data_IF_517916402604
#
_entry.id   IF_517916402604
#
_cell.length_a   1.000
_cell.length_b   1.000
_cell.length_c   1.000
_cell.angle_alpha   90.00
_cell.angle_beta   90.00
_cell.angle_gamma   90.00
#
_symmetry.space_group_name_H-M   'P 1'
#
loop_
_entity.id
_entity.type
_entity.pdbx_description
1 polymer ?
#
# COMPACT_ATOMS: atom_id res chain seq x y z
N UNK A 1 41.85 21.09 -7.77
CA UNK A 1 41.03 19.83 -8.04
C UNK A 1 39.42 19.88 -7.11
N UNK A 2 39.27 18.66 -7.78
CA UNK A 2 37.51 18.90 -7.08
C UNK A 2 37.57 17.24 -6.92
N UNK A 3 36.86 16.65 -5.98
CA UNK A 3 36.77 15.31 -5.67
C UNK A 3 35.23 15.12 -4.95
N UNK A 4 34.71 14.31 -5.04
CA UNK A 4 33.63 13.41 -4.31
C UNK A 4 34.48 12.79 -2.44
N UNK A 5 34.04 12.96 -1.66
CA UNK A 5 34.25 12.01 -0.38
C UNK A 5 34.05 10.53 -0.67
N UNK A 6 33.07 10.10 -1.57
CA UNK A 6 32.26 8.77 -2.14
C UNK A 6 32.50 8.54 -3.45
N UNK A 7 34.07 7.85 -3.92
CA UNK A 7 33.54 7.36 -5.06
C UNK A 7 33.13 5.78 -5.51
N UNK A 8 32.58 5.38 -4.56
CA UNK A 8 31.84 4.39 -5.12
C UNK A 8 30.31 4.59 -5.45
N UNK A 9 29.59 5.53 -4.15
CA UNK A 9 28.30 5.78 -4.24
C UNK A 9 27.90 7.12 -5.11
N UNK A 10 28.75 7.87 -5.25
CA UNK A 10 28.76 9.15 -6.43
C UNK A 10 29.66 9.12 -7.17
N UNK A 11 29.11 10.21 -8.23
CA UNK A 11 30.17 10.42 -9.70
C UNK A 11 30.20 11.86 -10.26
N UNK A 12 31.02 12.73 -10.18
CA UNK A 12 31.26 13.56 -10.54
C UNK A 12 31.47 13.56 -12.12
N UNK A 13 30.81 14.30 -13.17
CA UNK A 13 31.06 14.93 -14.70
C UNK A 13 31.62 16.01 -14.64
N UNK A 14 32.19 16.67 -15.36
CA UNK A 14 32.73 18.19 -15.73
C UNK A 14 32.58 18.42 -17.31
N UNK A 15 31.69 18.44 -17.95
CA UNK A 15 31.35 18.37 -19.84
C UNK A 15 32.31 19.34 -20.34
N UNK A 16 33.07 18.76 -21.26
CA UNK A 16 32.82 17.33 -22.19
C UNK A 16 33.28 16.06 -21.28
N UNK A 17 33.73 15.97 -20.82
CA UNK A 17 34.80 14.98 -19.65
C UNK A 17 33.71 14.06 -18.86
N UNK A 18 34.30 12.46 -19.58
CA UNK A 18 33.63 11.04 -18.69
C UNK A 18 33.95 11.39 -17.25
N UNK A 19 33.07 10.69 -16.73
CA UNK A 19 32.91 10.67 -15.10
C UNK A 19 34.34 10.34 -14.55
N UNK A 20 34.68 11.19 -13.35
CA UNK A 20 35.89 10.67 -12.35
C UNK A 20 35.38 11.02 -11.06
N UNK A 21 36.09 10.03 -10.13
CA UNK A 21 36.05 10.58 -8.47
C UNK A 21 36.93 11.86 -8.78
N UNK A 22 37.57 12.40 -9.24
CA UNK A 22 38.29 13.61 -9.25
C UNK A 22 38.36 14.30 -10.60
N UNK A 23 38.67 15.79 -10.33
CA UNK A 23 39.18 16.31 -11.61
C UNK A 23 40.22 17.67 -11.55
N UNK A 24 40.79 17.84 -12.31
CA UNK A 24 41.96 18.87 -12.09
C UNK A 24 40.96 19.84 -13.16
N UNK A 25 41.18 20.92 -12.98
CA UNK A 25 40.87 22.54 -14.12
C UNK A 25 42.41 23.32 -13.78
N UNK A 26 42.71 23.74 -14.98
CA UNK A 26 43.64 25.26 -15.04
C UNK A 26 43.19 26.56 -14.65
N UNK A 27 43.86 27.54 -14.35
CA UNK A 27 43.40 28.50 -14.04
C UNK A 27 42.49 29.13 -15.38
N UNK A 28 42.65 29.41 -16.50
CA UNK A 28 42.21 29.40 -17.09
C UNK A 28 40.34 29.07 -17.11
N UNK A 29 40.13 27.88 -17.24
CA UNK A 29 38.97 27.15 -16.84
C UNK A 29 38.56 27.91 -15.40
N UNK A 30 39.01 28.08 -14.57
CA UNK A 30 38.61 28.41 -13.42
C UNK A 30 38.36 29.76 -13.50
N UNK A 31 38.29 30.86 -14.53
CA UNK A 31 37.99 32.08 -14.59
C UNK A 31 36.70 32.23 -15.51
N UNK A 32 36.78 31.46 -16.39
CA UNK A 32 35.33 31.03 -17.33
C UNK A 32 34.33 30.72 -16.58
N UNK A 33 34.32 29.89 -15.39
CA UNK A 33 33.71 29.65 -14.85
C UNK A 33 33.35 28.02 -14.83
N UNK A 34 32.91 26.60 -14.43
CA UNK A 34 33.14 25.42 -14.65
C UNK A 34 31.74 24.44 -14.13
N UNK A 35 30.88 24.67 -15.20
CA UNK A 35 29.52 23.57 -14.29
C UNK A 35 29.94 22.13 -14.14
N UNK A 36 29.50 21.12 -13.18
CA UNK A 36 29.84 20.09 -12.81
C UNK A 36 28.64 19.34 -12.80
N UNK A 37 28.05 18.12 -13.05
CA UNK A 37 27.13 17.75 -13.08
C UNK A 37 27.08 16.20 -11.90
N UNK A 38 26.66 16.09 -11.16
CA UNK A 38 26.64 14.71 -9.88
C UNK A 38 25.41 14.09 -10.26
N UNK A 39 26.07 12.69 -10.13
CA UNK A 39 25.24 11.65 -10.20
C UNK A 39 25.31 10.59 -9.27
N UNK A 40 23.92 10.18 -8.35
CA UNK A 40 24.02 9.17 -7.36
C UNK A 40 24.10 7.89 -8.29
N UNK A 41 24.75 6.46 -7.52
CA UNK A 41 25.28 5.37 -8.20
C UNK A 41 24.13 4.31 -7.43
N UNK A 42 23.80 4.16 -6.44
CA UNK A 42 22.95 3.63 -5.69
C UNK A 42 21.79 4.06 -5.22
N UNK A 43 20.59 3.90 -4.79
CA UNK A 43 20.05 4.53 -3.36
C UNK A 43 20.49 3.58 -2.31
N UNK A 44 20.07 4.57 -0.50
CA UNK A 44 20.49 3.81 0.54
C UNK A 44 19.99 2.79 1.17
N UNK A 45 20.90 1.47 0.57
CA UNK A 45 19.85 0.37 0.97
C UNK A 45 20.06 0.07 2.28
N UNK A 46 21.34 0.43 3.27
CA UNK A 46 22.01 -0.16 4.50
C UNK A 46 22.21 1.17 4.78
N UNK A 47 21.67 1.65 5.61
CA UNK A 47 22.22 3.15 6.67
C UNK A 47 23.51 3.09 7.48
N UNK A 48 23.48 1.77 7.96
CA UNK A 48 24.75 0.82 8.62
C UNK A 48 25.92 0.88 7.71
N UNK A 49 25.48 0.76 6.32
CA UNK A 49 26.87 0.92 5.02
C UNK A 49 27.11 2.19 4.94
N UNK A 50 25.90 2.87 4.08
CA UNK A 50 26.12 4.51 3.97
C UNK A 50 25.03 5.11 4.43
N UNK A 51 24.82 6.35 4.55
CA UNK A 51 23.90 6.80 4.84
C UNK A 51 22.90 8.10 4.07
N UNK A 52 24.01 7.69 2.68
CA UNK A 52 22.91 8.53 1.58
C UNK A 52 24.14 9.72 1.65
N UNK A 53 24.90 10.03 2.42
CA UNK A 53 25.91 11.16 2.41
C UNK A 53 27.06 11.18 1.53
N UNK A 54 27.21 12.44 0.80
CA UNK A 54 28.58 12.59 0.15
C UNK A 54 28.92 13.90 0.20
N UNK A 55 30.19 14.53 0.52
CA UNK A 55 30.66 15.14 0.56
C UNK A 55 31.52 15.71 -0.84
N UNK A 56 31.25 16.83 -1.57
CA UNK A 56 31.76 17.49 -2.57
C UNK A 56 32.96 18.32 -2.32
N UNK A 57 34.13 17.93 -2.36
CA UNK A 57 35.07 19.29 -2.04
C UNK A 57 35.67 20.16 -3.30
N UNK A 58 36.35 21.13 -2.92
CA UNK A 58 36.64 22.24 -3.79
C UNK A 58 38.09 22.76 -3.41
N UNK A 59 39.05 22.30 -3.88
CA UNK A 59 40.38 22.92 -3.76
C UNK A 59 40.96 23.50 -4.47
N UNK A 60 41.37 25.20 -4.28
CA UNK A 60 42.20 25.86 -5.36
C UNK A 60 43.49 26.32 -4.83
N UNK A 61 44.53 26.00 -5.57
CA UNK A 61 46.27 25.69 -5.29
C UNK A 61 47.10 26.89 -6.22
N UNK A 62 47.63 27.94 -5.55
CA UNK A 62 48.67 29.13 -6.08
C UNK A 62 49.52 29.22 -5.24
N UNK A 63 50.45 28.30 -6.02
CA UNK A 63 51.98 28.08 -5.53
C UNK A 63 52.03 27.51 -4.32
N UNK A 64 52.19 27.97 -2.70
CA UNK A 64 52.47 27.95 -1.11
C UNK A 64 51.11 28.16 -1.29
N UNK A 65 49.95 28.93 -1.86
CA UNK A 65 48.64 28.81 -1.16
C UNK A 65 48.02 27.80 -1.44
N UNK A 66 46.71 27.55 -0.65
CA UNK A 66 45.40 26.65 -0.89
C UNK A 66 44.53 27.35 -0.03
N UNK A 67 43.03 27.17 -0.58
CA UNK A 67 41.75 27.37 -0.57
C UNK A 67 40.51 26.64 -0.36
N UNK A 68 40.07 25.74 0.54
CA UNK A 68 38.97 24.62 -0.12
C UNK A 68 37.59 25.03 0.15
N UNK A 69 37.00 24.58 -0.64
CA UNK A 69 35.28 25.24 -0.23
C UNK A 69 34.45 23.06 -0.48
N UNK A 70 33.05 23.14 0.60
CA UNK A 70 32.91 21.76 0.45
C UNK A 70 31.54 21.95 0.48
N UNK A 71 30.64 20.97 0.06
CA UNK A 71 29.30 20.84 -0.40
C UNK A 71 28.98 19.56 0.07
N UNK A 72 28.19 19.67 1.15
CA UNK A 72 27.22 18.44 1.33
C UNK A 72 26.00 17.97 0.52
N UNK A 73 26.10 17.05 0.37
CA UNK A 73 24.92 16.31 -0.75
C UNK A 73 24.11 14.74 0.28
N UNK A 74 22.92 14.62 -0.01
CA UNK A 74 22.11 13.59 0.28
C UNK A 74 21.21 13.25 -1.15
N UNK A 75 21.63 11.91 -0.71
CA UNK A 75 20.88 11.04 -1.75
C UNK A 75 19.70 10.99 -2.00
N UNK A 76 18.86 10.96 -2.36
CA UNK A 76 17.26 11.11 -2.31
C UNK A 76 16.72 9.85 -2.07
N UNK A 77 15.85 9.98 -0.56
CA UNK A 77 14.84 9.01 -0.67
C UNK A 77 14.25 8.29 -1.74
N UNK A 78 13.85 6.62 -1.53
CA UNK A 78 12.53 6.01 -2.02
C UNK A 78 11.41 6.42 -1.40
N UNK A 79 10.10 6.98 -1.71
CA UNK A 79 9.07 7.34 -0.60
C UNK A 79 7.98 6.77 -1.28
N UNK A 80 7.02 5.91 -0.50
CA UNK A 80 5.98 5.28 -0.97
C UNK A 80 4.74 5.91 -1.00
N UNK A 81 3.83 5.73 -1.80
CA UNK A 81 2.40 6.62 -2.04
C UNK A 81 1.40 6.49 -0.85
N UNK A 82 0.63 7.74 -0.42
CA UNK A 82 -0.49 7.82 0.69
C UNK A 82 -1.71 7.89 -0.57
N UNK A 83 -2.69 7.13 0.38
CA UNK A 83 -4.22 7.39 -0.49
C UNK A 83 -4.61 8.58 -0.90
N UNK A 84 -4.18 10.02 -0.67
CA UNK A 84 -4.61 11.42 -1.01
C UNK A 84 -4.10 11.64 -2.23
N UNK A 85 -3.06 11.23 -2.34
CA UNK A 85 -1.98 11.73 -3.99
C UNK A 85 -3.03 11.45 -5.15
N UNK A 86 -3.15 12.17 -5.60
CA UNK A 86 -3.26 12.03 -6.48
C UNK A 86 -3.60 11.02 -7.74
N UNK A 87 -4.05 10.50 -8.27
CA UNK A 87 -4.21 9.02 -8.66
C UNK A 87 -3.95 9.58 -10.75
N UNK A 88 -2.28 9.30 -11.45
CA UNK A 88 -2.31 9.70 -12.56
C UNK A 88 -2.67 8.49 -13.44
N UNK A 89 -2.61 7.20 -12.92
CA UNK A 89 -2.64 6.19 -13.84
C UNK A 89 -3.48 4.81 -12.51
N UNK A 90 -4.35 4.08 -13.37
CA UNK A 90 -4.51 3.05 -12.32
C UNK A 90 -4.07 1.58 -13.09
N UNK A 91 -3.28 1.03 -12.30
CA UNK A 91 -3.06 -0.19 -12.67
C UNK A 91 -3.30 -1.53 -12.60
N UNK A 92 -3.79 -2.67 -13.61
CA UNK A 92 -3.90 -4.33 -13.03
C UNK A 92 -3.64 -4.73 -13.84
N UNK A 93 -4.12 -6.05 -14.17
CA UNK A 93 -3.67 -7.34 -15.24
C UNK A 93 -4.79 -7.35 -16.37
N UNK A 94 -4.07 -7.90 -17.29
CA UNK A 94 -5.30 -7.84 -18.48
C UNK A 94 -6.06 -9.16 -18.30
N UNK A 95 -7.37 -9.03 -19.29
CA UNK A 95 -8.32 -10.40 -19.18
C UNK A 95 -7.46 -11.58 -19.39
N UNK A 96 -7.22 -12.73 -18.96
CA UNK A 96 -7.23 -13.97 -19.36
C UNK A 96 -8.07 -14.96 -19.49
N UNK A 97 -7.87 -16.22 -19.57
CA UNK A 97 -8.24 -17.53 -19.69
C UNK A 97 -8.49 -17.89 -18.19
N UNK A 98 -7.81 -17.83 -17.45
CA UNK A 98 -7.68 -18.52 -16.57
C UNK A 98 -8.91 -17.87 -15.38
N UNK A 99 -9.10 -16.25 -15.42
CA UNK A 99 -9.69 -15.84 -14.58
C UNK A 99 -10.98 -15.00 -15.63
N UNK A 100 -11.96 -15.85 -15.94
CA UNK A 100 -13.15 -14.98 -17.11
C UNK A 100 -13.50 -13.99 -16.10
N UNK A 101 -13.65 -14.29 -14.75
CA UNK A 101 -14.33 -12.56 -14.34
C UNK A 101 -13.49 -11.03 -14.14
N UNK A 102 -11.88 -11.42 -15.16
CA UNK A 102 -11.00 -10.36 -14.85
C UNK A 102 -11.17 -9.48 -16.03
N UNK A 103 -12.21 -9.81 -17.34
CA UNK A 103 -12.82 -8.76 -18.35
C UNK A 103 -13.31 -7.90 -17.85
N UNK A 104 -14.98 -8.31 -16.53
CA UNK A 104 -15.61 -7.84 -16.16
C UNK A 104 -15.06 -6.81 -14.66
N UNK A 105 -14.00 -6.97 -14.60
CA UNK A 105 -13.54 -6.65 -13.41
C UNK A 105 -12.56 -4.89 -14.08
N UNK A 106 -12.06 -5.21 -14.94
CA UNK A 106 -11.38 -4.19 -15.95
C UNK A 106 -12.59 -3.04 -16.25
N UNK A 107 -13.05 -3.60 -16.91
CA UNK A 107 -14.17 -3.05 -17.79
C UNK A 107 -15.07 -1.59 -16.56
N UNK A 108 -15.39 -2.22 -15.33
CA UNK A 108 -16.05 -1.53 -14.00
C UNK A 108 -14.47 -0.73 -13.63
N UNK A 109 -13.28 -0.99 -13.76
CA UNK A 109 -12.27 -0.29 -12.61
C UNK A 109 -12.06 1.23 -13.96
N UNK A 110 -12.15 0.68 -15.40
CA UNK A 110 -12.39 1.85 -16.13
C UNK A 110 -12.88 2.84 -16.31
N UNK A 111 -14.28 2.54 -15.95
CA UNK A 111 -15.82 3.11 -15.65
C UNK A 111 -15.60 4.26 -14.76
N UNK A 112 -14.73 3.45 -13.65
CA UNK A 112 -14.47 4.37 -12.31
C UNK A 112 -13.54 5.20 -12.42
N UNK A 113 -12.28 4.86 -13.45
CA UNK A 113 -11.47 6.01 -14.12
C UNK A 113 -11.90 6.62 -14.76
N UNK A 114 -12.81 6.70 -15.69
CA UNK A 114 -13.20 7.81 -16.52
C UNK A 114 -14.58 8.67 -15.38
N UNK A 115 -15.06 7.93 -14.24
CA UNK A 115 -15.68 8.97 -13.60
C UNK A 115 -14.44 10.10 -12.96
N UNK A 116 -14.07 9.98 -12.21
CA UNK A 116 -12.77 10.17 -10.88
C UNK A 116 -12.10 11.34 -12.10
N UNK A 117 -12.27 11.29 -14.00
CA UNK A 117 -11.74 12.11 -14.60
C UNK A 117 -10.36 12.06 -15.22
N UNK A 118 -10.03 10.54 -14.48
CA UNK A 118 -8.28 10.34 -14.76
C UNK A 118 -7.90 9.67 -16.55
N UNK A 119 -6.91 10.88 -16.92
CA UNK A 119 -6.98 11.10 -18.70
C UNK A 119 -6.08 9.65 -18.70
N UNK A 120 -4.93 9.27 -18.37
CA UNK A 120 -4.40 8.38 -18.55
C UNK A 120 -5.03 6.85 -18.84
N UNK A 121 -4.74 6.03 -19.59
CA UNK A 121 -5.32 4.84 -19.63
C UNK A 121 -5.31 3.97 -18.32
N UNK A 122 -5.66 2.78 -18.66
CA UNK A 122 -4.92 1.93 -17.87
C UNK A 122 -4.20 0.66 -18.14
N UNK A 123 -3.39 0.97 -16.91
CA UNK A 123 -2.25 -0.02 -17.29
C UNK A 123 -2.69 -1.40 -17.12
N UNK A 124 -2.74 -1.98 -18.42
CA UNK A 124 -3.08 -3.61 -17.99
C UNK A 124 -1.41 -4.41 -18.17
N UNK A 125 -1.03 -4.96 -16.78
CA UNK A 125 0.04 -6.14 -17.36
C UNK A 125 -0.56 -7.28 -17.57
N UNK A 126 0.57 -8.02 -18.87
CA UNK A 126 -0.02 -8.97 -19.50
C UNK A 126 0.49 -10.42 -20.14
N UNK A 127 2.22 -10.37 -19.21
CA UNK A 127 2.99 -11.66 -18.93
C UNK A 127 2.88 -12.27 -18.14
N UNK A 128 1.74 -12.19 -17.14
CA UNK A 128 1.74 -13.21 -16.10
C UNK A 128 0.19 -13.44 -16.10
N UNK A 129 -0.31 -14.62 -15.76
CA UNK A 129 -2.14 -15.18 -15.05
C UNK A 129 -2.03 -15.10 -13.34
N UNK A 130 -1.03 -13.75 -12.85
CA UNK A 130 -1.64 -13.86 -11.80
C UNK A 130 -1.76 -12.36 -11.75
N UNK A 131 -3.11 -12.50 -11.19
CA UNK A 131 -3.88 -11.10 -11.05
C UNK A 131 -3.90 -10.17 -10.16
N UNK A 132 -3.18 -10.69 -8.73
CA UNK A 132 -2.82 -9.64 -7.67
C UNK A 132 -1.73 -8.75 -7.63
N UNK A 133 -2.60 -7.22 -8.49
CA UNK A 133 -1.76 -6.01 -8.69
C UNK A 133 -0.95 -5.52 -8.05
N UNK A 134 -1.43 -5.38 -6.61
CA UNK A 134 -1.14 -5.09 -5.30
C UNK A 134 0.40 -5.64 -4.65
N UNK A 135 0.15 -6.76 -4.85
CA UNK A 135 0.94 -7.71 -4.50
C UNK A 135 2.52 -7.83 -5.21
N UNK A 136 2.27 -8.23 -6.05
CA UNK A 136 3.68 -8.17 -6.94
C UNK A 136 4.58 -6.63 -7.41
N UNK A 137 4.58 -5.94 -6.97
CA UNK A 137 4.63 -4.62 -6.76
C UNK A 137 4.29 -3.11 -6.08
N UNK A 138 4.95 -2.16 -5.76
CA UNK A 138 4.62 -1.08 -4.70
C UNK A 138 5.08 0.35 -5.94
N UNK A 139 4.64 1.32 -6.25
CA UNK A 139 4.86 2.59 -7.09
C UNK A 139 5.26 3.36 -5.52
N UNK A 140 6.68 3.90 -5.78
CA UNK A 140 7.13 4.67 -5.47
C UNK A 140 7.88 5.82 -6.12
N UNK A 141 8.45 6.87 -5.13
CA UNK A 141 9.30 8.10 -6.18
C UNK A 141 10.47 8.22 -5.33
N UNK A 142 11.24 9.03 -5.85
CA UNK A 142 12.09 9.63 -5.45
C UNK A 142 12.73 11.03 -6.17
N UNK A 143 12.79 12.28 -5.73
CA UNK A 143 12.56 13.35 -5.97
C UNK A 143 13.63 14.53 -5.35
N UNK A 144 13.92 15.84 -5.87
CA UNK A 144 15.00 16.49 -5.39
C UNK A 144 14.83 18.15 -5.84
N UNK A 145 15.35 18.93 -5.41
CA UNK A 145 15.32 20.25 -5.71
C UNK A 145 15.51 20.39 -7.27
N UNK A 146 14.82 21.27 -7.84
CA UNK A 146 14.79 21.57 -9.06
C UNK A 146 14.70 23.31 -9.50
N UNK A 147 15.41 23.61 -10.30
CA UNK A 147 15.19 25.39 -10.93
C UNK A 147 13.60 25.40 -11.18
N UNK A 148 12.56 24.94 -11.49
CA UNK A 148 11.71 24.93 -11.84
C UNK A 148 10.49 24.51 -10.98
N UNK A 149 10.79 23.62 -9.98
CA UNK A 149 10.49 23.09 -8.86
C UNK A 149 11.06 21.23 -8.97
N UNK A 150 10.29 20.42 -8.14
CA UNK A 150 10.66 19.31 -7.90
C UNK A 150 11.39 18.51 -9.41
N UNK A 151 12.52 17.86 -9.33
CA UNK A 151 12.64 16.56 -10.37
C UNK A 151 12.39 15.70 -9.61
N UNK A 152 11.63 14.64 -10.34
CA UNK A 152 11.05 13.19 -9.40
C UNK A 152 11.60 12.23 -10.93
N UNK A 153 11.10 10.86 -10.00
CA UNK A 153 11.46 9.64 -10.76
C UNK A 153 10.79 8.82 -10.30
N UNK A 154 9.72 7.85 -10.95
CA UNK A 154 8.74 6.65 -10.52
C UNK A 154 10.11 5.43 -9.94
N UNK A 155 10.05 5.02 -9.25
CA UNK A 155 10.73 3.55 -8.61
C UNK A 155 9.43 2.58 -8.22
N UNK A 156 9.69 1.63 -8.89
CA UNK A 156 8.38 0.40 -9.02
C UNK A 156 9.33 -0.67 -8.31
N UNK A 157 9.13 -0.69 -6.91
CA UNK A 157 9.59 -1.62 -5.90
C UNK A 157 8.80 -3.19 -5.95
N UNK A 158 9.75 -3.94 -6.52
CA UNK A 158 8.80 -5.32 -6.97
C UNK A 158 8.34 -6.24 -6.01
N UNK A 159 8.02 -7.31 -5.35
CA UNK A 159 7.89 -8.57 -4.30
C UNK A 159 8.80 -9.12 -4.00
N UNK A 160 9.45 -9.87 -3.10
CA UNK A 160 10.42 -10.70 -2.55
C UNK A 160 10.09 -12.01 -2.75
N UNK A 161 8.74 -12.72 -3.17
CA UNK A 161 8.29 -13.80 -3.45
C UNK A 161 9.24 -13.96 -4.51
N UNK A 162 10.39 -14.67 -4.86
CA UNK A 162 10.78 -14.58 -5.79
C UNK A 162 10.72 -15.66 -7.03
N UNK A 163 10.05 -16.82 -6.24
CA UNK A 163 8.98 -17.28 -7.47
C UNK A 163 7.60 -16.77 -7.85
N UNK A 164 7.51 -15.65 -7.22
CA UNK A 164 6.32 -14.98 -7.88
C UNK A 164 6.83 -14.17 -9.36
N UNK A 165 6.47 -14.79 -10.22
CA UNK A 165 6.73 -14.69 -11.82
C UNK A 165 6.16 -13.29 -12.41
N UNK A 166 5.08 -12.77 -11.72
CA UNK A 166 4.49 -12.08 -12.36
C UNK A 166 5.49 -10.70 -11.47
N UNK A 167 6.20 -10.77 -10.49
CA UNK A 167 7.11 -9.94 -10.12
C UNK A 167 8.36 -9.21 -11.18
N UNK A 168 8.36 -10.37 -12.25
CA UNK A 168 8.66 -9.92 -13.27
C UNK A 168 8.73 -9.24 -14.17
N UNK A 169 7.22 -8.79 -14.30
CA UNK A 169 6.45 -8.12 -15.20
C UNK A 169 7.13 -6.14 -14.71
N UNK A 170 7.32 -6.09 -13.40
CA UNK A 170 8.18 -4.80 -13.38
C UNK A 170 9.52 -4.76 -14.12
N UNK A 171 10.14 -6.04 -14.05
CA UNK A 171 11.16 -5.18 -14.94
C UNK A 171 11.08 -5.56 -16.32
N UNK A 172 10.28 -6.04 -17.15
CA UNK A 172 9.98 -6.81 -18.49
C UNK A 172 9.17 -5.29 -19.09
N UNK A 173 8.31 -4.58 -18.20
CA UNK A 173 7.10 -3.67 -18.62
C UNK A 173 7.04 -2.27 -18.03
N UNK A 174 7.80 -1.89 -16.54
CA UNK A 174 7.89 -1.16 -16.42
C UNK A 174 9.46 -0.30 -15.49
N UNK A 175 10.28 -1.18 -15.45
CA UNK A 175 11.63 -1.57 -14.65
C UNK A 175 12.23 -1.04 -13.60
N UNK A 176 12.80 -2.12 -12.52
CA UNK A 176 13.47 -1.77 -11.77
C UNK A 176 13.44 -3.14 -10.81
N UNK A 177 14.46 -3.28 -10.16
CA UNK A 177 14.31 -4.70 -8.83
C UNK A 177 14.06 -4.34 -7.59
N UNK A 178 12.88 -4.91 -6.79
CA UNK A 178 13.25 -5.44 -5.81
C UNK A 178 11.97 -4.08 -4.75
N UNK A 179 11.62 -5.10 -3.37
CA UNK A 179 11.10 -6.27 -2.65
C UNK A 179 9.97 -5.94 -1.97
N UNK A 180 9.56 -7.69 -1.58
CA UNK A 180 7.94 -7.76 -0.91
C UNK A 180 6.74 -7.89 -1.33
N UNK A 181 5.99 -8.53 -1.08
CA UNK A 181 4.14 -8.53 -1.23
C UNK A 181 3.66 -7.02 -0.64
N UNK A 182 3.34 -6.16 -1.38
CA UNK A 182 2.65 -5.00 -0.93
C UNK A 182 1.48 -4.69 -0.72
N UNK A 183 0.48 -5.64 -0.03
CA UNK A 183 -0.70 -5.15 0.03
C UNK A 183 -0.61 -5.47 1.42
N UNK A 184 0.92 -5.32 2.07
CA UNK A 184 0.98 -5.81 3.70
C UNK A 184 1.93 -4.13 3.83
N UNK A 185 2.15 -3.36 2.54
CA UNK A 185 2.71 -2.37 2.73
C UNK A 185 1.61 -1.12 2.55
N UNK A 186 1.37 -0.04 3.79
CA UNK A 186 0.65 0.81 3.36
C UNK A 186 1.21 2.55 3.74
N UNK A 187 0.72 3.47 3.18
CA UNK A 187 0.96 4.83 3.80
C UNK A 187 0.24 5.98 4.77
N UNK A 188 0.51 6.19 5.74
CA UNK A 188 -0.27 7.30 6.50
C UNK A 188 -0.02 8.68 6.00
N UNK A 189 -1.27 9.12 5.83
CA UNK A 189 -1.20 10.52 4.98
C UNK A 189 0.08 12.20 6.14
N UNK A 190 0.46 12.72 5.44
CA UNK A 190 1.75 13.52 6.48
C UNK A 190 0.73 14.14 7.46
N UNK A 191 1.28 14.07 8.39
CA UNK A 191 0.77 14.10 10.07
C UNK A 191 2.31 14.64 10.72
N UNK A 192 2.22 15.58 12.01
CA UNK A 192 3.03 15.28 13.26
C UNK A 192 2.48 14.68 14.34
N UNK A 193 3.32 13.62 14.29
CA UNK A 193 2.77 12.88 15.43
C UNK A 193 2.74 13.01 16.81
N UNK A 194 1.99 12.44 17.69
CA UNK A 194 1.70 13.07 19.31
C UNK A 194 2.90 12.93 19.83
N UNK A 195 4.15 12.74 19.37
CA UNK A 195 5.95 12.66 19.79
C UNK A 195 6.36 13.40 19.44
N UNK A 196 5.83 14.53 18.43
CA UNK A 196 6.21 16.10 17.77
C UNK A 196 6.90 15.43 16.60
N UNK A 197 7.31 14.09 16.22
CA UNK A 197 7.66 13.85 15.20
C UNK A 197 7.00 14.54 13.80
N UNK A 198 7.23 15.17 13.01
CA UNK A 198 6.95 15.33 11.77
C UNK A 198 7.34 14.42 10.48
N UNK A 199 6.10 14.25 9.93
CA UNK A 199 5.94 13.13 8.62
C UNK A 199 5.53 13.52 7.55
N UNK A 200 6.24 14.43 7.14
CA UNK A 200 5.68 15.39 5.67
C UNK A 200 5.91 14.89 4.53
N UNK A 201 6.31 13.50 4.00
CA UNK A 201 6.17 12.87 3.05
C UNK A 201 5.21 11.37 3.68
N UNK A 202 4.31 11.79 4.74
CA UNK A 202 3.83 10.54 5.31
C UNK A 202 4.51 9.37 6.09
N UNK A 203 3.98 8.23 6.56
CA UNK A 203 4.66 7.06 7.58
C UNK A 203 3.89 6.08 6.85
N UNK A 204 5.13 5.03 6.15
CA UNK A 204 4.89 3.62 6.47
C UNK A 204 4.18 2.70 7.50
N UNK A 205 3.15 2.29 7.05
CA UNK A 205 2.49 0.97 8.40
C UNK A 205 2.55 -0.24 7.18
N UNK A 206 3.10 -1.00 7.96
CA UNK A 206 3.50 -2.37 7.65
C UNK A 206 2.97 -3.92 8.38
N UNK A 207 2.42 -4.90 8.24
CA UNK A 207 1.83 -5.92 9.08
C UNK A 207 2.96 -6.89 9.68
N UNK A 208 2.90 -7.27 10.90
CA UNK A 208 3.87 -8.27 11.27
C UNK A 208 2.43 -9.78 11.35
N UNK A 209 3.23 -10.31 11.50
CA UNK A 209 2.87 -11.70 11.55
C UNK A 209 2.65 -12.65 13.67
N UNK A 210 2.22 -11.97 14.19
CA UNK A 210 2.76 -12.48 15.73
C UNK A 210 3.82 -11.86 15.68
N UNK A 211 4.79 -12.96 15.68
CA UNK A 211 6.50 -12.70 16.29
C UNK A 211 7.10 -12.73 15.36
N UNK A 212 6.48 -12.65 14.15
CA UNK A 212 7.17 -12.35 12.45
C UNK A 212 7.13 -11.24 12.07
N UNK A 213 8.30 -10.53 12.35
CA UNK A 213 8.63 -9.35 11.46
C UNK A 213 8.42 -9.22 9.60
N UNK A 214 7.72 -8.75 8.84
CA UNK A 214 8.45 -8.52 7.18
C UNK A 214 10.03 -8.90 7.09
N UNK A 215 9.91 -9.15 5.48
CA UNK A 215 11.67 -9.39 5.66
C UNK A 215 12.46 -8.39 5.67
N UNK A 216 13.74 -8.76 6.81
CA UNK A 216 14.87 -8.04 7.05
C UNK A 216 15.33 -7.18 5.60
N UNK A 217 15.24 -7.68 4.91
CA UNK A 217 15.96 -6.85 4.03
C UNK A 217 15.03 -5.61 3.21
N UNK A 218 13.84 -5.71 3.39
CA UNK A 218 12.96 -4.75 3.29
C UNK A 218 12.74 -3.51 4.39
N UNK A 219 12.43 -4.49 5.48
CA UNK A 219 12.01 -3.52 6.59
C UNK A 219 13.87 -2.45 6.97
N UNK A 220 15.00 -2.52 6.74
CA UNK A 220 16.57 -2.28 6.90
C UNK A 220 16.06 -1.19 5.29
N UNK A 221 16.06 -1.36 4.25
CA UNK A 221 15.62 -0.75 3.34
C UNK A 221 14.66 0.18 3.97
N UNK A 222 13.46 0.52 3.79
CA UNK A 222 12.69 1.42 4.02
C UNK A 222 13.07 1.88 5.08
N UNK A 223 13.24 1.65 6.67
CA UNK A 223 14.53 2.60 7.62
C UNK A 223 15.78 3.30 7.19
N UNK A 224 16.10 3.00 6.09
CA UNK A 224 17.23 3.55 5.88
C UNK A 224 17.04 4.66 5.17
N UNK A 225 15.71 4.47 3.94
CA UNK A 225 15.42 6.11 3.67
C UNK A 225 15.22 7.15 4.92
N UNK A 226 15.19 6.88 6.11
CA UNK A 226 15.04 7.95 6.89
C UNK A 226 13.52 8.70 7.42
N UNK A 227 12.74 8.87 6.01
CA UNK A 227 11.91 10.41 5.85
C UNK A 227 10.48 9.39 6.48
N UNK A 228 10.42 7.73 6.11
CA UNK A 228 8.92 7.29 6.44
C UNK A 228 9.02 6.24 7.17
N UNK A 229 10.01 6.25 8.28
CA UNK A 229 10.46 5.16 9.59
C UNK A 229 9.00 4.23 9.71
N UNK A 230 9.09 3.00 9.36
CA UNK A 230 7.87 2.38 9.18
C UNK A 230 7.57 2.14 10.98
N UNK A 231 5.67 2.18 10.72
CA UNK A 231 4.66 1.50 11.66
C UNK A 231 4.36 0.10 11.56
N UNK A 232 4.86 -0.57 12.64
CA UNK A 232 4.22 -2.18 12.56
C UNK A 232 3.08 -2.45 13.29
N UNK A 233 2.53 -2.96 12.28
CA UNK A 233 0.71 -3.81 12.88
C UNK A 233 0.76 -4.95 12.97
N UNK A 234 -0.34 -5.78 13.82
CA UNK A 234 -0.14 -6.60 13.37
C UNK A 234 -1.38 -7.29 12.60
N UNK A 235 -1.35 -8.07 11.94
CA UNK A 235 -1.98 -8.73 11.06
C UNK A 235 -1.62 -10.49 10.84
N UNK A 236 -1.37 -10.86 11.36
CA UNK A 236 -1.55 -12.10 11.35
C UNK A 236 -2.51 -13.34 12.12
N UNK A 237 -3.70 -12.71 12.45
CA UNK A 237 -4.63 -13.13 12.69
C UNK A 237 -5.49 -13.10 11.51
N UNK A 238 -5.16 -12.85 10.26
CA UNK A 238 -5.47 -12.89 8.64
C UNK A 238 -4.76 -13.48 8.27
N UNK A 239 -5.63 -14.89 7.42
CA UNK A 239 -4.67 -15.40 6.73
C UNK A 239 -3.58 -15.33 5.60
N UNK A 240 -3.96 -14.01 4.80
CA UNK A 240 -3.31 -13.57 4.17
C UNK A 240 -1.94 -12.70 4.70
N UNK A 241 -2.50 -11.59 5.83
CA UNK A 241 -1.89 -11.07 6.88
C UNK A 241 -1.56 -9.75 6.01
N UNK A 242 -2.23 -9.05 5.28
CA UNK A 242 -2.17 -7.93 4.82
C UNK A 242 -2.67 -6.83 5.73
N UNK A 243 -2.47 -5.53 6.00
CA UNK A 243 -3.62 -4.28 6.80
C UNK A 243 -4.14 -3.74 5.82
N UNK A 244 -4.49 -3.93 4.29
CA UNK A 244 -5.19 -3.09 3.39
C UNK A 244 -6.60 -4.36 3.70
N UNK A 245 -6.56 -5.38 3.99
CA UNK A 245 -7.62 -6.39 4.66
C UNK A 245 -8.38 -5.59 5.79
N UNK A 246 -8.29 -4.57 6.37
CA UNK A 246 -9.01 -4.05 7.91
C UNK A 246 -8.69 -2.81 8.63
N UNK A 247 -7.44 -1.77 7.49
CA UNK A 247 -7.45 -0.57 7.98
C UNK A 247 -7.03 0.08 6.36
N UNK A 248 -7.46 1.54 6.49
CA UNK A 248 -7.30 2.65 5.35
C UNK A 248 -7.29 3.98 5.63
N UNK A 249 -6.40 4.52 5.13
CA UNK A 249 -6.44 6.13 5.11
C UNK A 249 -7.10 6.98 4.00
N UNK A 250 -8.28 7.51 4.58
CA UNK A 250 -9.10 8.30 3.28
C UNK A 250 -9.44 9.90 3.86
N UNK A 251 -9.73 10.51 2.69
CA UNK A 251 -9.59 12.07 2.86
C UNK A 251 -10.71 12.19 4.36
N UNK A 252 -10.36 14.09 4.60
CA UNK A 252 -11.53 13.94 5.84
C UNK A 252 -11.45 15.34 5.97
N UNK A 253 -12.53 15.88 6.46
CA UNK A 253 -12.89 17.54 6.39
C UNK A 253 -12.26 17.49 8.50
N UNK A 254 -11.16 17.68 8.92
CA UNK A 254 -10.29 17.84 9.66
C UNK A 254 -9.09 18.73 9.90
N UNK A 255 -8.12 19.06 10.87
CA UNK A 255 -7.07 19.56 10.66
C UNK A 255 -6.12 18.83 10.15
N UNK A 256 -5.93 17.77 10.25
CA UNK A 256 -5.40 16.57 9.88
C UNK A 256 -5.33 15.98 7.90
N UNK A 257 -6.60 16.48 7.71
CA UNK A 257 -7.01 16.13 6.28
C UNK A 257 -7.81 14.63 5.32
N UNK A 258 -7.30 14.15 6.92
CA UNK A 258 -7.70 12.47 7.03
C UNK A 258 -8.17 12.48 8.25
N UNK A 259 -8.92 10.53 7.79
CA UNK A 259 -8.86 9.81 9.28
C UNK A 259 -8.92 8.28 8.73
N UNK A 260 -8.77 8.06 9.99
CA UNK A 260 -8.97 6.12 9.41
C UNK A 260 -9.61 5.52 9.26
N UNK A 261 -10.10 4.61 8.74
CA UNK A 261 -10.96 4.00 8.12
C UNK A 261 -10.76 2.51 8.44
N UNK A 262 -11.03 1.78 9.12
CA UNK A 262 -11.27 0.31 10.13
C UNK A 262 -12.39 -0.39 9.71
N UNK A 263 -11.98 -1.86 9.61
CA UNK A 263 -12.85 -3.01 9.16
C UNK A 263 -13.83 -3.01 11.33
N UNK A 264 -15.24 -3.71 10.73
CA UNK A 264 -15.80 -2.83 12.12
C UNK A 264 -16.71 -4.70 11.82
N UNK A 265 -16.19 -5.73 12.50
CA UNK A 265 -16.84 -6.60 13.01
C UNK A 265 -17.88 -6.50 13.54
N UNK A 266 -17.70 -5.74 15.10
CA UNK A 266 -19.40 -5.95 15.56
C UNK A 266 -20.47 -4.53 14.98
N UNK A 267 -20.17 -4.05 14.37
CA UNK A 267 -21.25 -3.22 13.59
C UNK A 267 -21.73 -4.59 12.09
N UNK A 268 -20.81 -5.42 12.24
CA UNK A 268 -21.15 -6.09 11.28
C UNK A 268 -22.17 -7.28 11.53
N UNK A 269 -21.93 -7.53 13.09
CA UNK A 269 -22.82 -8.74 13.33
C UNK A 269 -24.03 -7.96 13.82
N UNK A 270 -23.88 -6.70 13.91
CA UNK A 270 -25.49 -6.14 14.83
C UNK A 270 -26.14 -5.42 13.21
N UNK A 271 -25.87 -5.82 12.25
CA UNK A 271 -26.45 -5.44 11.10
C UNK A 271 -27.55 -6.80 11.09
N UNK A 272 -26.77 -7.96 11.42
CA UNK A 272 -27.43 -9.00 11.44
C UNK A 272 -28.39 -9.19 12.68
N UNK A 273 -28.15 -9.10 13.44
CA UNK A 273 -28.93 -8.59 14.93
C UNK A 273 -30.17 -8.38 14.82
N UNK A 274 -30.06 -6.81 14.15
CA UNK A 274 -30.93 -6.03 13.68
C UNK A 274 -31.77 -6.67 12.34
N UNK A 275 -31.57 -7.63 11.34
CA UNK A 275 -32.89 -8.09 10.45
C UNK A 275 -33.17 -9.07 11.32
N UNK A 276 -32.35 -10.15 12.12
CA UNK A 276 -33.58 -11.33 12.60
C UNK A 276 -34.27 -10.75 13.65
N UNK A 277 -34.15 -9.70 14.33
CA UNK A 277 -35.02 -8.93 15.17
C UNK A 277 -35.98 -8.65 14.61
N UNK A 278 -36.28 -7.77 13.61
CA UNK A 278 -37.30 -7.65 12.31
C UNK A 278 -37.54 -8.31 11.52
N UNK A 279 -37.75 -9.58 11.97
CA UNK A 279 -38.81 -11.15 11.06
C UNK A 279 -37.37 -11.71 10.08
N UNK A 280 -36.05 -11.24 9.55
CA UNK A 280 -35.60 -11.81 7.98
C UNK A 280 -34.47 -12.58 8.66
N UNK A 281 -34.78 -13.35 9.90
CA UNK A 281 -34.01 -14.23 10.28
C UNK A 281 -33.60 -15.56 9.09
N UNK A 282 -34.48 -15.81 8.48
CA UNK A 282 -34.55 -16.89 7.42
C UNK A 282 -33.67 -16.67 5.92
N UNK A 283 -33.33 -15.24 5.52
CA UNK A 283 -32.70 -14.27 4.55
C UNK A 283 -31.28 -14.90 4.78
N UNK A 284 -30.66 -15.22 3.58
CA UNK A 284 -29.39 -15.61 3.71
C UNK A 284 -28.82 -14.35 3.85
N UNK A 285 -27.47 -14.32 4.89
CA UNK A 285 -26.33 -13.44 5.53
C UNK A 285 -25.77 -13.23 4.64
N UNK A 286 -25.50 -14.01 3.40
CA UNK A 286 -24.66 -13.28 2.04
C UNK A 286 -25.76 -13.92 0.68
N UNK A 287 -26.30 -12.74 0.30
CA UNK A 287 -27.10 -12.72 -0.99
C UNK A 287 -27.02 -13.41 -2.24
N UNK A 288 -25.48 -14.16 -2.55
CA UNK A 288 -25.16 -14.50 -3.75
C UNK A 288 -24.60 -15.81 -3.37
N UNK A 289 -24.57 -16.42 -2.33
CA UNK A 289 -24.03 -17.66 -1.47
C UNK A 289 -24.95 -19.14 -2.93
N UNK A 290 -25.59 -18.46 -3.47
CA UNK A 290 -26.03 -19.76 -4.77
C UNK A 290 -25.40 -19.79 -6.17
N UNK A 291 -23.81 -18.56 -6.15
CA UNK A 291 -23.40 -18.68 -7.14
C UNK A 291 -21.80 -19.37 -7.00
N UNK A 292 -21.93 -19.71 -8.79
CA UNK A 292 -20.42 -20.70 -8.66
C UNK A 292 -19.90 -20.54 -8.02
N UNK A 293 -18.81 -19.10 -7.94
CA UNK A 293 -18.01 -18.77 -7.07
C UNK A 293 -18.00 -18.79 -5.34
N UNK A 294 -19.78 -18.96 -5.06
CA UNK A 294 -19.47 -19.43 -3.39
C UNK A 294 -19.56 -20.51 -2.73
N UNK A 295 -18.53 -21.94 -3.26
CA UNK A 295 -18.66 -22.80 -3.30
C UNK A 295 -17.67 -23.33 -1.86
N UNK A 296 -16.86 -21.96 -1.19
CA UNK A 296 -16.73 -22.21 -0.21
C UNK A 296 -17.24 -21.53 1.01
N UNK A 297 -18.40 -20.63 0.80
CA UNK A 297 -19.10 -20.00 2.21
C UNK A 297 -20.41 -21.39 2.38
N UNK A 298 -20.79 -21.52 3.25
CA UNK A 298 -22.05 -22.26 3.53
C UNK A 298 -23.55 -21.96 3.10
N UNK A 299 -24.58 -21.81 2.31
CA UNK A 299 -25.40 -21.68 2.86
C UNK A 299 -26.07 -20.95 3.73
N UNK A 300 -25.98 -20.34 4.44
CA UNK A 300 -26.11 -19.60 5.78
C UNK A 300 -27.20 -19.00 5.75
N UNK A 301 -28.71 -19.01 6.51
CA UNK A 301 -28.94 -17.67 7.29
C UNK A 301 -28.55 -17.24 7.79
N UNK A 302 -28.80 -15.71 8.33
CA UNK A 302 -29.23 -15.02 9.26
C UNK A 302 -28.91 -15.42 10.65
N UNK A 303 -30.19 -16.30 10.55
CA UNK A 303 -30.14 -17.16 11.88
C UNK A 303 -29.15 -17.75 12.37
N UNK A 304 -28.91 -19.06 11.25
CA UNK A 304 -27.53 -20.31 11.21
C UNK A 304 -26.53 -18.94 11.55
N UNK A 305 -26.11 -17.87 11.18
CA UNK A 305 -24.89 -17.27 11.09
C UNK A 305 -24.79 -16.40 12.84
N UNK A 306 -25.89 -16.20 13.08
CA UNK A 306 -26.22 -15.78 14.83
C UNK A 306 -25.79 -17.07 15.48
N UNK A 307 -26.69 -17.75 15.17
CA UNK A 307 -26.48 -19.46 16.05
C UNK A 307 -24.85 -19.94 16.00
N UNK A 308 -24.21 -20.01 14.86
CA UNK A 308 -23.34 -20.38 15.06
C UNK A 308 -21.83 -19.97 15.88
N UNK A 309 -21.71 -20.36 16.74
CA UNK A 309 -20.73 -19.61 17.90
C UNK A 309 -19.53 -19.78 17.42
N UNK A 310 -19.02 -20.62 16.67
CA UNK A 310 -17.54 -20.56 15.99
C UNK A 310 -16.94 -19.22 14.74
N UNK A 311 -18.15 -19.00 14.11
CA UNK A 311 -18.57 -17.63 13.67
C UNK A 311 -18.98 -16.62 14.34
N UNK A 312 -19.49 -16.10 15.55
CA UNK A 312 -19.67 -15.12 16.72
C UNK A 312 -17.67 -15.23 17.44
N UNK A 313 -17.24 -16.16 17.69
CA UNK A 313 -15.79 -16.25 18.25
C UNK A 313 -14.72 -15.78 17.18
N UNK A 314 -15.11 -16.49 15.70
CA UNK A 314 -14.37 -15.33 14.79
C UNK A 314 -14.29 -13.90 15.22
N UNK A 315 -15.40 -13.42 14.63
CA UNK A 315 -15.53 -11.93 14.53
C UNK A 315 -15.34 -11.35 16.01
N UNK A 316 -15.33 -11.61 17.17
CA UNK A 316 -14.72 -11.05 18.23
C UNK A 316 -13.15 -11.23 18.02
N UNK A 317 -12.51 -12.15 18.01
CA UNK A 317 -11.49 -12.52 17.60
C UNK A 317 -10.82 -10.93 16.63
N UNK A 318 -11.68 -11.18 15.72
CA UNK A 318 -11.08 -10.38 14.55
C UNK A 318 -10.97 -8.55 15.41
N UNK A 319 -12.30 -8.41 15.91
CA UNK A 319 -12.70 -7.05 16.60
C UNK A 319 -11.44 -7.26 17.36
N UNK A 320 -10.96 -7.61 18.27
CA UNK A 320 -9.83 -7.76 19.27
C UNK A 320 -8.81 -7.01 18.80
N UNK A 321 -8.29 -7.85 17.15
CA UNK A 321 -7.08 -7.48 17.24
C UNK A 321 -7.17 -6.14 16.06
N UNK A 322 -8.30 -5.98 15.73
CA UNK A 322 -8.62 -4.24 15.04
C UNK A 322 -8.59 -3.18 16.28
N UNK A 323 -9.05 -3.38 17.12
CA UNK A 323 -9.05 -2.69 18.11
C UNK A 323 -7.76 -2.13 18.85
N UNK A 324 -7.05 -3.14 19.16
CA UNK A 324 -5.51 -3.30 19.16
C UNK A 324 -4.76 -2.40 18.07
N UNK A 325 -5.03 -2.51 17.06
CA UNK A 325 -3.95 -1.97 15.61
C UNK A 325 -4.89 -0.82 15.84
N UNK A 326 -5.85 -0.16 15.96
CA UNK A 326 -6.40 1.07 15.84
C UNK A 326 -5.64 1.69 17.48
N UNK A 327 -6.20 1.35 18.59
CA UNK A 327 -5.03 1.78 19.45
C UNK A 327 -3.74 2.13 19.26
N UNK A 328 -2.91 1.67 18.49
CA UNK A 328 -1.87 1.96 18.12
C UNK A 328 -1.66 3.42 17.15
N UNK A 329 -2.25 3.21 16.36
CA UNK A 329 -2.38 4.47 15.11
C UNK A 329 -3.14 5.75 16.29
N UNK A 330 -4.19 5.36 17.05
CA UNK A 330 -4.62 6.53 17.65
C UNK A 330 -3.49 6.79 18.61
N UNK A 331 -2.83 6.39 19.34
CA UNK A 331 -1.80 6.48 20.19
C UNK A 331 -0.33 7.58 19.44
N UNK A 332 -0.56 7.29 18.05
CA UNK A 332 0.74 7.49 17.14
C UNK A 332 0.32 9.21 16.49
N UNK A 333 -1.02 8.91 15.98
CA UNK A 333 -1.55 9.82 14.95
C UNK A 333 -2.53 10.53 16.07
N UNK A 334 -2.40 12.14 15.96
CA UNK A 334 -3.35 13.18 16.93
C UNK A 334 -4.73 13.31 16.67
N UNK A 335 -5.06 12.32 15.50
CA UNK A 335 -6.66 11.96 15.21
C UNK A 335 -7.45 11.45 16.91
N UNK A 336 -8.69 12.32 16.74
CA UNK A 336 -10.10 12.15 17.55
C UNK A 336 -10.60 10.43 17.42
N UNK A 337 -10.94 9.62 18.49
CA UNK A 337 -11.56 8.19 18.27
C UNK A 337 -13.27 8.61 17.78
N UNK A 338 -13.52 9.83 17.75
CA UNK A 338 -14.71 9.90 17.14
C UNK A 338 -14.34 10.24 15.72
N UNK A 339 -13.83 10.36 15.04
CA UNK A 339 -13.48 11.06 13.67
C UNK A 339 -13.36 9.64 12.88
N UNK A 340 -13.00 8.56 13.52
CA UNK A 340 -13.00 6.89 13.13
C UNK A 340 -13.44 6.75 12.38
N UNK A 341 -13.60 6.28 11.08
CA UNK A 341 -14.88 5.50 10.19
C UNK A 341 -14.89 4.17 9.94
N UNK A 342 -15.70 3.43 11.02
CA UNK A 342 -16.29 1.94 11.22
C UNK A 342 -16.81 1.32 9.96
N UNK A 343 -16.33 0.02 9.46
CA UNK A 343 -17.37 -0.31 7.88
C UNK A 343 -17.40 -1.44 7.97
N UNK A 344 -18.79 -2.00 7.97
CA UNK A 344 -19.09 -2.91 8.62
C UNK A 344 -18.42 -3.81 8.07
N UNK A 345 -17.99 -5.24 8.73
CA UNK A 345 -17.23 -6.17 7.98
C UNK A 345 -17.44 -7.62 9.00
N UNK A 346 -17.10 -8.58 8.18
CA UNK A 346 -17.23 -10.07 8.61
C UNK A 346 -16.29 -10.86 8.07
N UNK A 347 -16.11 -11.91 9.26
CA UNK A 347 -15.10 -12.95 9.12
C UNK A 347 -15.37 -13.93 9.28
N UNK A 348 -14.45 -14.73 9.01
CA UNK A 348 -14.58 -16.69 9.09
C UNK A 348 -13.33 -17.01 9.44
N UNK A 349 -12.94 -18.40 10.26
CA UNK A 349 -11.88 -18.99 9.86
C UNK A 349 -11.81 -18.95 8.85
N UNK A 350 -10.60 -19.42 8.32
CA UNK A 350 -9.79 -19.89 6.93
C UNK A 350 -9.97 -21.20 6.78
N UNK A 351 -10.73 -22.04 5.33
CA UNK A 351 -11.20 -23.01 5.06
C UNK A 351 -10.28 -23.91 4.30
N UNK A 352 -9.37 -23.23 4.13
CA UNK A 352 -8.16 -23.57 2.60
C UNK A 352 -6.87 -23.44 3.37
N UNK A 353 -5.86 -24.80 2.82
CA UNK A 353 -4.42 -24.62 3.21
C UNK A 353 -3.80 -24.41 1.52
N UNK A 354 -3.50 -23.26 1.37
CA UNK A 354 -2.59 -23.10 0.79
C UNK A 354 -1.41 -23.64 0.23
N UNK A 355 -0.80 -24.26 -1.10
CA UNK A 355 0.32 -25.07 -0.88
C UNK A 355 1.75 -23.54 -0.30
N UNK A 356 2.36 -24.64 0.86
CA UNK A 356 3.91 -24.43 1.49
C UNK A 356 4.87 -24.57 -0.14
N UNK A 357 5.06 -23.28 -0.46
CA UNK A 357 5.99 -23.53 -1.66
C UNK A 357 7.46 -24.32 -1.61
N UNK A 358 7.78 -25.58 -2.03
CA UNK A 358 8.96 -26.48 -2.31
C UNK A 358 10.19 -25.89 -2.14
N UNK A 359 10.95 -25.34 -1.71
CA UNK A 359 12.51 -25.03 -1.59
C UNK A 359 12.74 -23.90 -0.36
N UNK A 360 12.16 -24.13 0.25
CA UNK A 360 12.80 -23.04 1.73
C UNK A 360 12.58 -21.58 1.48
N UNK A 361 11.76 -21.04 0.79
CA UNK A 361 11.05 -19.67 0.56
C UNK A 361 9.75 -19.43 1.16
N UNK A 362 9.71 -18.26 2.03
CA UNK A 362 8.25 -18.19 2.60
C UNK A 362 7.04 -18.06 2.26
N UNK A 363 6.27 -18.82 2.85
CA UNK A 363 5.27 -19.08 2.13
C UNK A 363 4.22 -17.63 1.96
N UNK A 364 3.55 -17.96 1.38
CA UNK A 364 2.35 -16.65 0.84
C UNK A 364 1.68 -16.24 1.79
N UNK A 365 1.28 -17.23 2.63
CA UNK A 365 0.42 -17.76 4.11
C UNK A 365 1.40 -17.59 4.91
N UNK A 366 1.38 -17.05 6.45
CA UNK A 366 2.23 -17.52 7.83
C UNK A 366 1.58 -18.81 7.89
N UNK A 367 2.51 -19.58 8.66
CA UNK A 367 1.95 -20.81 9.57
C UNK A 367 1.25 -20.73 10.51
N UNK A 368 -0.09 -21.66 11.29
CA UNK A 368 -1.17 -21.32 12.18
C UNK A 368 0.02 -21.06 13.28
N UNK A 369 0.07 -20.67 14.01
CA UNK A 369 0.34 -19.75 15.49
C UNK A 369 -0.34 -20.65 15.94
N UNK A 370 0.07 -21.52 17.33
CA UNK A 370 -0.80 -22.64 18.03
C UNK A 370 -1.18 -21.50 19.16
N UNK A 371 -2.79 -21.72 18.71
CA UNK A 371 -3.59 -21.03 20.24
C UNK A 371 -4.35 -20.15 19.61
N UNK A 372 -3.74 -19.52 17.82
CA UNK A 372 -4.55 -18.45 17.26
C UNK A 372 -5.36 -18.62 16.32
N UNK A 373 -5.78 -18.36 15.49
CA UNK A 373 -6.56 -18.20 14.36
C UNK A 373 -6.40 -17.28 13.04
N UNK A 374 -6.86 -18.00 12.17
CA UNK A 374 -6.24 -17.18 10.84
C UNK A 374 -7.93 -16.85 10.27
N UNK A 375 -7.93 -15.82 10.17
CA UNK A 375 -9.50 -15.45 9.40
C UNK A 375 -9.13 -14.81 7.70
N UNK A 376 -10.37 -14.85 7.01
CA UNK A 376 -10.50 -14.49 5.91
C UNK A 376 -12.00 -13.94 5.86
N UNK A 377 -12.14 -12.99 5.00
CA UNK A 377 -13.20 -12.34 4.65
C UNK A 377 -14.32 -13.18 4.37
N UNK A 378 -16.06 -12.93 5.52
CA UNK A 378 -17.12 -13.64 5.23
C UNK A 378 -17.65 -13.55 3.73
N UNK A 379 -17.59 -12.16 4.31
CA UNK A 379 -18.33 -11.30 3.04
C UNK A 379 -17.09 -10.00 2.24
N UNK A 380 -17.05 -10.30 0.74
CA UNK A 380 -16.23 -9.17 0.04
C UNK A 380 -15.92 -7.90 0.90
N UNK A 381 -14.51 -7.87 1.03
CA UNK A 381 -13.80 -6.88 2.16
C UNK A 381 -14.10 -5.29 1.74
N UNK A 382 -15.40 -4.44 1.91
CA UNK A 382 -15.38 -3.14 1.48
C UNK A 382 -14.67 -2.45 1.95
N UNK A 383 -14.01 -2.65 3.27
CA UNK A 383 -12.60 -1.46 3.18
C UNK A 383 -11.29 -1.46 2.33
N UNK A 384 -11.24 -2.60 1.94
CA UNK A 384 -10.13 -3.15 0.85
C UNK A 384 -10.58 -2.70 -0.74
N UNK A 385 -10.64 -0.94 -1.02
CA UNK A 385 -10.69 -0.26 -1.87
C UNK A 385 -10.03 0.68 -2.60
N UNK A 386 -10.36 2.02 -3.53
CA UNK A 386 -9.06 2.85 -3.59
C UNK A 386 -10.06 3.70 -4.15
N UNK A 387 -9.50 5.04 -2.99
CA UNK A 387 -10.40 6.48 -3.35
C UNK A 387 -9.95 6.95 -4.53
N UNK A 388 -10.75 7.65 -5.74
CA UNK A 388 -10.41 8.23 -6.91
C UNK A 388 -11.30 9.37 -6.91
N UNK A 389 -10.29 10.20 -6.52
CA UNK A 389 -11.46 12.00 -6.27
C UNK A 389 -12.38 11.65 -4.72
N UNK A 390 -13.48 12.04 -5.59
CA UNK A 390 -14.69 11.71 -4.61
C UNK A 390 -15.22 10.78 -4.25
N UNK A 391 -15.13 9.81 -5.31
CA UNK A 391 -15.42 8.33 -5.27
C UNK A 391 -14.42 7.17 -4.46
N UNK A 392 -15.21 6.46 -3.84
CA UNK A 392 -14.23 5.24 -2.94
C UNK A 392 -14.93 3.92 -3.91
N UNK A 393 -14.07 3.18 -4.63
CA UNK A 393 -14.04 2.03 -5.38
C UNK A 393 -13.98 0.55 -4.68
N UNK A 394 -15.04 0.33 -4.31
CA UNK A 394 -14.25 -1.38 -3.27
C UNK A 394 -15.35 -2.65 -3.93
N UNK A 395 -14.93 -3.63 -2.99
CA UNK A 395 -15.83 -5.03 -3.59
C UNK A 395 -17.52 -4.90 -2.71
N UNK A 396 -18.75 -5.04 -3.42
CA UNK A 396 -19.75 -5.64 -3.61
C UNK A 396 -19.83 -6.70 -2.39
N UNK A 397 -20.47 -6.20 -0.99
CA UNK A 397 -20.54 -7.19 0.48
C UNK A 397 -21.06 -8.44 -0.03
N UNK A 398 -22.49 -7.64 -0.76
CA UNK A 398 -23.42 -8.80 -1.29
C UNK A 398 -24.37 -9.14 -0.21
N UNK A 399 -24.56 -8.34 1.36
CA UNK A 399 -25.36 -8.64 2.06
C UNK A 399 -26.47 -8.91 2.23
N UNK A 400 -27.38 -9.44 3.60
CA UNK A 400 -28.77 -9.92 3.34
C UNK A 400 -29.73 -8.93 2.87
N UNK A 401 -30.44 -9.41 1.51
CA UNK A 401 -31.03 -8.79 1.30
C UNK A 401 -32.89 -8.26 1.67
N UNK A 402 -33.05 -7.20 2.41
CA UNK A 402 -34.08 -6.80 3.10
C UNK A 402 -34.86 -6.00 2.79
N UNK A 403 -35.66 -6.23 2.21
CA UNK A 403 -37.03 -5.11 1.68
C UNK A 403 -36.19 -4.58 0.06
N UNK A 404 -35.73 -5.68 -0.62
CA UNK A 404 -34.83 -4.72 -2.08
C UNK A 404 -33.82 -4.25 -1.98
N UNK A 405 -32.97 -4.14 -0.40
CA UNK A 405 -32.13 -3.10 -0.44
C UNK A 405 -30.88 -4.28 0.01
N UNK A 406 -29.40 -4.08 -0.20
CA UNK A 406 -28.82 -5.23 0.49
C UNK A 406 -28.28 -4.37 1.97
N UNK A 407 -28.44 -5.41 2.54
CA UNK A 407 -28.10 -4.15 4.22
C UNK A 407 -26.91 -3.78 4.90
N UNK A 408 -25.68 -4.55 3.71
CA UNK A 408 -24.32 -4.02 4.39
C UNK A 408 -23.88 -2.68 3.14
N UNK A 409 -24.46 -2.61 1.94
CA UNK A 409 -24.22 -1.30 1.18
C UNK A 409 -24.32 -0.35 1.95
N UNK A 410 -25.89 0.09 2.35
CA UNK A 410 -26.35 1.38 2.87
C UNK A 410 -25.02 1.66 3.97
N UNK A 411 -25.00 0.80 4.69
CA UNK A 411 -24.16 0.89 6.03
C UNK A 411 -22.92 1.18 5.72
N UNK A 412 -22.15 0.64 4.94
CA UNK A 412 -20.90 1.31 3.89
C UNK A 412 -21.24 2.03 3.72
N UNK A 413 -21.89 2.96 2.85
CA UNK A 413 -22.39 4.13 2.27
C UNK A 413 -22.36 5.28 3.70
N UNK A 414 -22.74 4.88 4.17
CA UNK A 414 -22.54 6.09 4.93
C UNK A 414 -21.33 5.64 6.45
N UNK A 415 -20.67 5.22 5.99
CA UNK A 415 -19.55 4.98 6.79
C UNK A 415 -18.74 5.81 5.95
N UNK A 416 -18.75 5.83 4.48
CA UNK A 416 -17.81 6.64 3.91
C UNK A 416 -18.14 7.57 3.23
N UNK A 417 -19.66 8.19 3.38
CA UNK A 417 -20.04 9.57 3.21
C UNK A 417 -19.67 10.57 4.72
N UNK A 418 -19.23 10.19 5.59
CA UNK A 418 -18.47 10.64 6.49
C UNK A 418 -17.65 11.52 6.33
N UNK A 419 -16.50 10.73 5.17
CA UNK A 419 -15.49 11.47 4.63
C UNK A 419 -15.72 12.09 3.51
N UNK A 420 -17.02 12.29 3.28
CA UNK A 420 -17.44 13.13 1.62
C UNK A 420 -17.34 12.27 0.84
N UNK A 421 -17.18 11.16 0.57
CA UNK A 421 -16.89 9.93 -0.69
C UNK A 421 -18.34 9.18 -0.88
N UNK A 422 -18.34 9.34 -2.19
CA UNK A 422 -19.66 8.53 -2.87
C UNK A 422 -18.64 7.04 -2.94
N UNK A 423 -19.87 5.73 -3.22
CA UNK A 423 -19.39 4.49 -2.85
C UNK A 423 -20.24 4.07 -4.08
N UNK A 424 -18.73 3.29 -4.66
CA UNK A 424 -18.91 2.80 -6.22
C UNK A 424 -18.35 1.31 -6.05
N UNK A 425 -19.26 -0.14 -6.67
CA UNK A 425 -19.49 -1.12 -6.32
C UNK A 425 -18.80 -1.58 -7.69
N UNK A 426 -17.71 -2.28 -7.49
CA UNK A 426 -17.73 -3.09 -7.77
C UNK A 426 -17.55 -5.36 -7.37
N UNK A 427 -18.45 -5.62 -8.74
CA UNK A 427 -18.46 -7.05 -8.35
C UNK A 427 -17.13 -7.84 -8.58
N UNK A 428 -17.16 -8.58 -8.05
CA UNK A 428 -15.88 -9.39 -7.50
C UNK A 428 -15.63 -10.85 -6.94
N UNK A 429 -17.10 -10.62 -6.36
CA UNK A 429 -17.30 -11.99 -5.64
C UNK A 429 -17.45 -13.40 -6.45
N UNK A 430 -17.46 -12.91 -7.59
CA UNK A 430 -17.28 -14.46 -8.59
C UNK A 430 -16.42 -14.90 -9.06
N UNK A 431 -15.30 -14.11 -8.41
CA UNK A 431 -13.88 -14.49 -9.31
C UNK A 431 -12.34 -14.04 -8.39
N UNK A 432 -12.96 -13.10 -7.14
CA UNK A 432 -11.77 -12.41 -6.34
C UNK A 432 -12.16 -13.04 -4.72
N UNK A 433 -13.19 -12.39 -4.20
CA UNK A 433 -13.97 -12.93 -2.77
C UNK A 433 -13.43 -14.54 -2.18
N UNK A 434 -13.43 -15.73 -3.41
CA UNK A 434 -12.90 -16.74 -3.28
C UNK A 434 -11.86 -17.11 -2.54
N UNK A 435 -10.50 -16.30 -2.66
CA UNK A 435 -9.60 -15.71 -2.47
C UNK A 435 -9.23 -15.50 -1.20
N UNK A 436 -10.70 -14.66 -0.67
CA UNK A 436 -10.22 -13.59 0.70
C UNK A 436 -9.64 -12.43 0.55
N UNK A 437 -10.21 -12.15 -0.89
CA UNK A 437 -9.20 -10.88 -1.30
C UNK A 437 -10.17 -9.64 -2.04
N UNK A 438 -10.16 -8.49 -2.25
CA UNK A 438 -11.05 -7.25 -2.73
C UNK A 438 -10.55 -6.32 -3.83
N UNK A 439 -10.82 -5.29 -4.18
CA UNK A 439 -10.87 -4.74 -5.00
C UNK A 439 -9.14 -3.92 -4.91
N UNK A 440 -9.10 -3.78 -4.41
CA UNK A 440 -7.66 -3.18 -3.55
C UNK A 440 -6.06 -3.97 -4.49
N UNK A 441 -6.58 -4.96 -3.80
CA UNK A 441 -5.55 -6.34 -4.34
C UNK A 441 -5.11 -6.54 -5.72
N UNK A 442 -5.89 -6.19 -6.57
CA UNK A 442 -6.02 -6.70 -7.86
C UNK A 442 -5.96 -5.22 -8.86
N UNK A 443 -5.62 -3.92 -8.14
CA UNK A 443 -5.46 -2.56 -8.51
C UNK A 443 -3.94 -2.16 -8.18
N UNK A 444 -3.56 -1.06 -8.64
CA UNK A 444 -2.46 -0.60 -8.26
C UNK A 444 -2.65 0.94 -8.62
N UNK A 445 -1.80 1.86 -8.10
CA UNK A 445 -2.10 3.20 -8.33
C UNK A 445 -0.49 4.19 -8.68
N UNK A 446 -0.46 4.77 -9.60
CA UNK A 446 0.78 5.75 -10.19
C UNK A 446 0.24 6.90 -9.72
N UNK A 447 0.63 7.76 -8.50
CA UNK A 447 -0.43 8.85 -8.10
C UNK A 447 1.40 9.69 -8.63
N UNK A 448 1.03 11.14 -8.03
CA UNK A 448 1.91 12.51 -8.26
C UNK A 448 2.94 12.33 -7.85
N UNK A 449 4.16 12.40 -8.27
CA UNK A 449 5.43 12.42 -7.78
C UNK A 449 6.02 13.95 -7.05
N UNK A 450 5.64 14.58 -7.13
CA UNK A 450 6.35 16.10 -7.20
C UNK A 450 6.36 16.33 -5.63
N UNK A 451 5.99 15.49 -4.78
CA UNK A 451 5.98 15.99 -3.59
C UNK A 451 7.62 16.37 -3.20
N UNK A 452 7.64 17.29 -2.18
CA UNK A 452 8.75 17.56 -1.42
C UNK A 452 8.95 17.49 0.39
N UNK A 453 9.72 16.93 0.05
CA UNK A 453 10.22 15.75 1.47
C UNK A 453 11.31 16.76 2.13
N UNK A 454 12.28 17.59 1.59
CA UNK A 454 13.39 18.21 1.93
C UNK A 454 12.73 19.89 2.57
N UNK A 455 11.84 19.45 2.97
CA UNK A 455 11.10 20.82 3.71
C UNK A 455 10.53 19.84 4.82
#
# INVERSE_FOLDING_TARGET
MTGVSDAAHARIYATPRAARPEFAFDAARLREGITLRIDGREIVADAAVWDGSVTVRFDVVDGARSVSDEVALKMAPVLTHHNLQAVETIVSTAPDAAHPGQEAFVQKLDAARVAAGIRNPLLLLNQSSDVWAQDFFEPAYASMPGPRGPVAIRVMLRSAQSTRASGRQVFEQLRGPGIDSLGNLETIPPYTSRKGVEYNAGRIVVGKHFHREPARVILDFLRAQGVQTPLMLEAGWLALGHVDEFVQFVPFTNSLGFTIAVADPASGLDILRRARDGGYGDTLAISQADSHASHRNPRMTISDALSNLTFIEANEYAQKHIEANLKILLAEIPLSGKDVIRVPSLYKDADFALPIPDGGLPAEISPLVKGERHLVAFSPFAISGVVLGDTYVCSKPWGPMINGAYAFDKEVEKAYAKAGLNVSYVDDLANHHVDGRGVHSRSNTLRDIRVVWWE
#
